data_IF_149026863932
#
_entry.id   IF_149026863932
#
_cell.length_a   1.000
_cell.length_b   1.000
_cell.length_c   1.000
_cell.angle_alpha   90.00
_cell.angle_beta   90.00
_cell.angle_gamma   90.00
#
_symmetry.space_group_name_H-M   'P 1'
#
loop_
_entity.id
_entity.type
_entity.pdbx_description
1 polymer ?
#
# COMPACT_ATOMS: atom_id res chain seq x y z
N UNK A 1 10.15 -13.29 17.53
CA UNK A 1 9.41 -14.44 18.30
C UNK A 1 10.05 -14.90 20.03
N UNK A 2 10.42 -13.55 20.44
CA UNK A 2 11.13 -13.95 22.26
C UNK A 2 9.78 -14.79 23.31
N UNK A 3 10.21 -15.64 23.99
CA UNK A 3 9.21 -16.14 25.17
C UNK A 3 8.64 -15.07 25.49
N UNK A 4 9.50 -14.17 26.14
CA UNK A 4 9.54 -12.61 26.78
C UNK A 4 8.00 -11.43 26.09
N UNK A 5 8.05 -12.07 24.53
CA UNK A 5 6.95 -11.03 23.74
C UNK A 5 5.58 -11.71 23.90
N UNK A 6 5.72 -13.25 23.71
CA UNK A 6 4.43 -13.81 24.10
C UNK A 6 4.24 -13.82 25.58
N UNK A 7 5.12 -13.77 26.60
CA UNK A 7 4.45 -13.66 27.90
C UNK A 7 3.62 -12.17 28.12
N UNK A 8 4.83 -11.08 27.37
CA UNK A 8 4.41 -10.03 28.16
C UNK A 8 2.63 -9.50 27.48
N UNK A 9 2.41 -9.95 26.09
CA UNK A 9 0.98 -9.63 25.28
C UNK A 9 0.58 -10.28 25.67
N UNK A 10 0.22 -11.77 26.83
CA UNK A 10 -0.68 -12.61 27.23
C UNK A 10 -1.22 -11.52 28.46
N UNK A 11 -0.53 -10.65 29.11
CA UNK A 11 -0.61 -10.09 30.46
C UNK A 11 -0.98 -8.50 29.92
N UNK A 12 -0.85 -8.00 28.78
CA UNK A 12 -1.37 -6.74 28.40
C UNK A 12 -1.26 -6.70 27.13
N UNK A 13 -1.88 -7.61 26.14
CA UNK A 13 -2.25 -7.12 25.13
C UNK A 13 -2.43 -5.63 24.54
N UNK A 14 -0.81 -5.37 23.29
CA UNK A 14 -1.40 -3.87 22.62
C UNK A 14 -2.51 -4.30 21.70
N UNK A 15 -2.99 -3.34 21.08
CA UNK A 15 -4.03 -2.64 20.13
C UNK A 15 -3.27 -3.38 18.67
N UNK A 16 -3.58 -4.14 18.12
CA UNK A 16 -2.83 -4.51 16.53
C UNK A 16 -4.15 -3.32 15.54
N UNK A 17 -3.09 -2.93 14.61
CA UNK A 17 -4.06 -2.86 13.22
C UNK A 17 -4.56 -4.14 12.66
N UNK A 18 -5.31 -2.98 11.66
CA UNK A 18 -6.31 -4.07 10.44
C UNK A 18 -6.45 -4.04 9.40
N UNK A 19 -6.38 -4.95 8.57
CA UNK A 19 -6.50 -5.16 7.02
C UNK A 19 -8.40 -5.24 7.09
N UNK A 20 -8.68 -3.82 6.50
CA UNK A 20 -10.03 -3.83 5.53
C UNK A 20 -9.68 -4.16 4.30
N UNK A 21 -10.88 -4.66 3.65
CA UNK A 21 -11.19 -4.70 2.25
C UNK A 21 -12.51 -3.66 1.95
N UNK A 22 -13.58 -2.87 2.90
CA UNK A 22 -14.47 -1.98 2.70
C UNK A 22 -13.91 -0.87 2.48
N UNK A 23 -13.31 -0.35 1.63
CA UNK A 23 -13.19 1.20 1.58
C UNK A 23 -13.77 1.95 1.30
N UNK A 24 -14.74 2.87 1.74
CA UNK A 24 -15.34 3.82 1.67
C UNK A 24 -14.63 5.28 1.36
N UNK A 25 -14.24 5.44 -0.46
CA UNK A 25 -13.83 5.95 -0.94
C UNK A 25 -14.08 7.47 -1.07
N UNK A 26 -13.14 8.26 -0.96
CA UNK A 26 -13.71 9.65 -0.75
C UNK A 26 -13.86 10.41 -2.03
N UNK A 27 -14.61 11.36 -2.09
CA UNK A 27 -15.34 12.00 -3.19
C UNK A 27 -14.55 13.28 -3.15
N UNK A 28 -13.49 13.44 -4.75
CA UNK A 28 -13.07 14.53 -4.90
C UNK A 28 -13.57 15.39 -5.86
N UNK A 29 -13.58 17.07 -5.94
CA UNK A 29 -13.85 18.13 -6.85
C UNK A 29 -13.53 17.76 -7.96
N UNK A 30 -13.81 18.07 -9.18
CA UNK A 30 -13.50 17.62 -10.60
C UNK A 30 -11.89 17.90 -10.74
N UNK A 31 -11.74 19.29 -10.85
CA UNK A 31 -10.40 19.85 -10.58
C UNK A 31 -8.89 19.16 -10.14
N UNK A 32 -9.48 18.70 -8.72
CA UNK A 32 -8.70 17.72 -8.14
C UNK A 32 -8.28 16.49 -9.08
N UNK A 33 -9.46 15.66 -9.39
CA UNK A 33 -9.36 14.42 -9.72
C UNK A 33 -8.69 14.48 -11.10
N UNK A 34 -8.44 15.33 -11.98
CA UNK A 34 -7.78 15.75 -13.09
C UNK A 34 -6.13 15.89 -12.85
N UNK A 35 -5.84 16.68 -12.03
CA UNK A 35 -4.49 16.76 -11.33
C UNK A 35 -4.11 15.26 -10.70
N UNK A 36 -5.12 14.11 -9.75
CA UNK A 36 -4.54 13.15 -9.69
C UNK A 36 -4.52 12.25 -10.53
N UNK A 37 -5.01 12.48 -11.52
CA UNK A 37 -5.00 11.62 -12.53
C UNK A 37 -4.00 11.65 -12.86
N UNK A 38 -3.22 13.21 -13.22
CA UNK A 38 -2.21 13.36 -14.00
C UNK A 38 -0.57 12.95 -13.18
N UNK A 39 -0.81 12.90 -11.95
CA UNK A 39 0.19 12.47 -11.27
C UNK A 39 0.07 10.65 -11.04
N UNK A 40 -0.87 10.18 -11.44
CA UNK A 40 -0.94 8.72 -11.09
C UNK A 40 -0.57 7.78 -12.41
N UNK A 41 -0.86 8.71 -13.70
CA UNK A 41 0.11 8.33 -14.58
C UNK A 41 1.64 8.38 -14.95
N UNK A 42 1.77 9.91 -14.41
CA UNK A 42 3.42 9.88 -13.80
C UNK A 42 3.73 8.64 -13.06
N UNK A 43 3.24 8.48 -12.03
CA UNK A 43 3.54 7.32 -11.01
C UNK A 43 3.65 5.97 -11.98
N UNK A 44 2.69 5.82 -12.75
CA UNK A 44 2.56 4.23 -13.59
C UNK A 44 3.85 4.07 -14.32
N UNK A 45 3.79 5.32 -14.75
CA UNK A 45 5.08 5.38 -15.74
C UNK A 45 6.58 5.31 -15.18
N UNK A 46 6.32 5.89 -14.62
CA UNK A 46 7.61 5.63 -13.53
C UNK A 46 8.22 4.14 -12.73
N UNK A 47 7.05 3.59 -12.77
CA UNK A 47 7.05 1.91 -12.30
C UNK A 47 7.62 1.48 -13.28
N UNK A 48 6.42 1.64 -14.53
CA UNK A 48 7.05 0.79 -15.48
C UNK A 48 8.46 0.89 -16.09
N UNK A 49 8.84 2.41 -16.29
CA UNK A 49 10.80 2.50 -16.63
C UNK A 49 11.52 1.85 -15.77
N UNK A 50 11.21 2.04 -14.47
CA UNK A 50 12.02 1.30 -13.53
C UNK A 50 11.76 -0.12 -13.44
N UNK A 51 10.96 -1.04 -13.65
CA UNK A 51 10.82 -2.43 -14.34
C UNK A 51 11.84 -2.83 -15.45
N UNK A 52 11.16 -1.27 -16.41
CA UNK A 52 11.88 -1.83 -17.96
C UNK A 52 13.34 -1.78 -18.17
N UNK A 53 13.47 -0.89 -17.47
CA UNK A 53 14.73 -0.31 -17.71
C UNK A 53 15.83 -1.15 -17.95
N UNK A 54 16.13 -2.38 -17.24
CA UNK A 54 16.92 -3.31 -17.25
C UNK A 54 17.35 -3.65 -19.26
N UNK A 55 18.59 -3.61 -19.46
CA UNK A 55 18.70 -3.44 -20.44
C UNK A 55 18.75 -5.15 -21.41
N UNK A 56 18.53 -5.98 -20.33
CA UNK A 56 18.37 -7.70 -20.31
C UNK A 56 17.61 -8.07 -20.91
N UNK A 57 16.20 -7.27 -20.49
CA UNK A 57 14.66 -7.93 -21.28
C UNK A 57 13.99 -6.57 -22.14
N UNK A 58 14.56 -5.85 -22.20
CA UNK A 58 13.87 -4.36 -23.27
C UNK A 58 13.03 -4.70 -24.36
N UNK A 59 14.00 -5.89 -25.22
CA UNK A 59 13.14 -6.66 -26.18
C UNK A 59 12.72 -7.86 -26.16
N UNK A 60 12.20 -8.33 -24.96
CA UNK A 60 11.22 -9.24 -24.59
C UNK A 60 10.12 -9.40 -24.48
N UNK A 61 9.10 -9.49 -25.52
CA UNK A 61 7.98 -9.18 -25.32
C UNK A 61 7.12 -10.19 -24.31
N UNK A 62 7.61 -11.35 -23.63
CA UNK A 62 7.05 -12.42 -22.72
C UNK A 62 7.21 -11.40 -21.39
N UNK A 63 8.47 -10.50 -21.59
CA UNK A 63 8.83 -9.65 -19.89
C UNK A 63 8.16 -8.93 -20.02
N UNK A 64 7.89 -8.00 -20.77
CA UNK A 64 6.98 -7.11 -20.93
C UNK A 64 5.53 -7.35 -20.90
N UNK A 65 4.80 -8.52 -20.99
CA UNK A 65 3.74 -9.20 -20.42
C UNK A 65 4.11 -9.18 -18.70
N UNK A 66 4.91 -10.02 -18.55
CA UNK A 66 4.78 -10.80 -17.40
C UNK A 66 4.97 -9.20 -15.99
N UNK A 67 5.70 -8.21 -16.92
CA UNK A 67 5.73 -6.79 -15.71
C UNK A 67 4.60 -6.22 -16.01
N UNK A 68 3.61 -6.07 -17.17
CA UNK A 68 1.76 -5.64 -17.26
C UNK A 68 1.12 -6.38 -16.31
N UNK A 69 1.67 -7.87 -16.57
CA UNK A 69 0.45 -8.53 -15.63
C UNK A 69 0.37 -8.40 -14.25
N UNK A 70 2.40 -8.19 -13.43
CA UNK A 70 2.40 -8.03 -12.28
C UNK A 70 1.73 -7.21 -11.90
N UNK A 71 2.07 -5.59 -12.41
CA UNK A 71 1.74 -4.04 -11.98
C UNK A 71 -0.16 -4.26 -12.07
N UNK A 72 -0.64 -4.53 -13.37
CA UNK A 72 -2.18 -4.78 -13.00
C UNK A 72 -2.39 -5.36 -11.88
N UNK A 73 -2.03 -6.88 -11.23
CA UNK A 73 -2.71 -7.24 -10.17
C UNK A 73 -2.05 -6.70 -8.77
N UNK A 74 -1.18 -6.09 -8.96
CA UNK A 74 -0.78 -4.68 -7.61
C UNK A 74 -1.61 -3.82 -7.80
N UNK A 75 -1.79 -3.33 -8.94
CA UNK A 75 -2.66 -2.48 -8.90
C UNK A 75 -4.28 -2.39 -8.04
N UNK A 76 -4.65 -3.77 -8.87
CA UNK A 76 -6.27 -4.81 -8.07
C UNK A 76 -6.31 -4.92 -6.70
N UNK A 77 -4.83 -5.38 -6.35
CA UNK A 77 -4.94 -5.86 -4.44
C UNK A 77 -4.79 -4.49 -4.02
N UNK A 78 -3.75 -3.49 -4.29
CA UNK A 78 -3.55 -2.13 -3.84
C UNK A 78 -4.65 -1.37 -3.75
N UNK A 79 -5.88 -1.67 -4.65
CA UNK A 79 -7.26 -1.07 -4.63
C UNK A 79 -8.39 -1.40 -4.00
N UNK A 80 -8.25 -2.82 -3.27
CA UNK A 80 -8.70 -3.45 -2.90
C UNK A 80 -8.50 -3.24 -1.03
N UNK A 81 -7.40 -2.88 -0.45
CA UNK A 81 -6.96 -3.24 0.85
C UNK A 81 -6.56 -1.63 1.11
N UNK A 82 -7.01 -1.80 2.71
CA UNK A 82 -7.03 -0.74 3.18
C UNK A 82 -5.99 -1.43 4.31
N UNK A 83 -5.06 -0.42 4.48
CA UNK A 83 -4.27 -1.12 5.78
C UNK A 83 -3.86 -0.01 6.98
N UNK A 84 -4.98 -0.35 8.10
CA UNK A 84 -4.41 0.58 9.22
C UNK A 84 -3.93 -0.07 10.16
N UNK A 85 -2.66 0.50 10.23
CA UNK A 85 -1.76 0.01 11.00
C UNK A 85 -1.67 1.15 12.74
N UNK A 86 -1.97 0.66 13.38
CA UNK A 86 -1.99 1.43 14.56
C UNK A 86 -0.50 2.25 15.35
N UNK A 87 -0.38 3.40 15.07
CA UNK A 87 0.55 4.06 15.61
C UNK A 87 1.00 4.33 16.75
N UNK A 88 -0.15 4.23 17.51
CA UNK A 88 0.60 4.80 18.75
C UNK A 88 1.07 2.77 19.68
N UNK A 89 1.01 1.95 19.18
CA UNK A 89 1.79 1.27 19.11
C UNK A 89 2.80 0.11 18.39
N UNK A 90 4.24 1.21 18.30
CA UNK A 90 5.15 1.01 17.36
C UNK A 90 5.72 0.96 18.19
N UNK A 91 6.32 0.55 19.11
CA UNK A 91 7.67 0.44 20.06
C UNK A 91 7.85 2.13 20.87
N UNK A 92 9.16 1.98 21.83
CA UNK A 92 9.54 2.93 22.03
C UNK A 92 9.92 4.01 21.24
N UNK A 93 10.49 4.16 20.25
CA UNK A 93 10.91 4.80 19.17
C UNK A 93 10.61 3.82 18.04
N UNK A 94 9.24 4.68 17.40
CA UNK A 94 8.85 4.28 16.08
C UNK A 94 10.10 3.71 14.63
N UNK A 95 9.88 2.14 14.85
CA UNK A 95 10.58 1.94 14.04
C UNK A 95 12.13 1.54 14.32
N UNK A 96 12.87 1.66 15.13
CA UNK A 96 14.04 1.97 16.05
C UNK A 96 14.23 1.51 17.36
N UNK A 97 13.58 1.16 18.09
CA UNK A 97 13.41 0.37 19.64
C UNK A 97 12.32 -0.39 19.21
N UNK A 98 12.17 -1.90 19.12
CA UNK A 98 11.56 -2.98 19.46
C UNK A 98 11.23 -3.02 20.77
N UNK A 99 9.59 -3.14 20.93
CA UNK A 99 9.15 -3.53 22.43
C UNK A 99 9.53 -5.09 22.95
N UNK A 100 10.70 -5.44 23.74
CA UNK A 100 10.71 -6.56 23.75
C UNK A 100 9.99 -7.61 24.55
N UNK A 101 8.69 -6.98 24.83
CA UNK A 101 7.21 -7.92 25.62
C UNK A 101 6.14 -7.48 24.80
N UNK A 102 6.08 -7.36 23.35
CA UNK A 102 5.16 -7.04 22.82
C UNK A 102 4.98 -7.14 20.82
N UNK A 103 4.45 -8.53 21.02
CA UNK A 103 4.38 -9.07 19.28
C UNK A 103 3.70 -8.49 18.67
N UNK A 104 2.28 -7.51 19.25
CA UNK A 104 1.20 -6.62 18.88
C UNK A 104 2.28 -5.23 18.18
N UNK A 105 3.18 -4.93 18.16
CA UNK A 105 4.40 -3.93 17.83
C UNK A 105 5.06 -4.62 16.50
N UNK A 106 5.41 -5.54 16.40
CA UNK A 106 5.85 -5.89 14.76
C UNK A 106 4.70 -6.33 13.98
N UNK A 107 3.92 -6.65 14.61
CA UNK A 107 2.42 -6.97 13.57
C UNK A 107 2.15 -5.06 12.94
N UNK A 108 2.12 -4.24 13.72
CA UNK A 108 1.63 -2.89 13.33
C UNK A 108 3.39 -2.22 12.36
N UNK A 109 4.49 -2.70 12.72
CA UNK A 109 5.26 -2.10 11.89
C UNK A 109 5.02 -2.86 10.35
N UNK A 110 5.23 -3.93 10.92
CA UNK A 110 5.00 -4.35 9.25
C UNK A 110 3.80 -4.42 8.65
N UNK A 111 2.69 -3.84 9.12
CA UNK A 111 1.48 -3.12 8.54
C UNK A 111 1.51 -1.80 7.92
N UNK A 112 2.80 -1.06 8.58
CA UNK A 112 3.03 0.24 8.21
C UNK A 112 3.56 0.02 6.89
N UNK A 113 5.16 -1.02 7.13
CA UNK A 113 5.93 -1.25 5.73
C UNK A 113 4.81 -1.69 4.42
N UNK A 114 3.69 -2.69 4.91
CA UNK A 114 2.72 -3.24 3.85
C UNK A 114 1.94 -2.04 3.42
N UNK A 115 1.46 -1.00 4.32
CA UNK A 115 1.28 0.48 3.56
C UNK A 115 1.51 1.23 3.04
N UNK A 116 3.58 1.37 3.32
CA UNK A 116 3.99 2.20 2.58
C UNK A 116 4.02 2.06 1.44
N UNK A 117 4.52 0.20 0.80
CA UNK A 117 4.45 -0.45 -0.01
C UNK A 117 3.23 -0.72 -1.06
N UNK A 118 1.83 -0.35 -0.65
CA UNK A 118 0.85 -0.41 -1.55
C UNK A 118 0.05 0.93 -1.78
N UNK A 119 1.20 1.68 -1.23
CA UNK A 119 0.47 3.24 -0.84
C UNK A 119 0.34 3.68 -2.70
N UNK A 120 1.26 3.58 -3.39
CA UNK A 120 1.29 4.06 -5.06
C UNK A 120 0.16 3.45 -5.89
N UNK A 121 0.06 2.02 -5.36
CA UNK A 121 -0.38 1.68 -6.16
C UNK A 121 -2.03 1.65 -6.07
N UNK A 122 -2.08 2.08 -4.68
CA UNK A 122 -3.74 2.39 -4.31
C UNK A 122 -3.92 3.98 -4.63
N UNK A 123 -3.10 5.06 -4.87
CA UNK A 123 -3.26 6.55 -5.31
C UNK A 123 -3.39 5.93 -6.55
N UNK A 124 -2.45 5.27 -7.26
CA UNK A 124 -3.20 5.33 -8.76
C UNK A 124 -4.44 4.74 -9.12
N UNK A 125 -4.73 3.29 -8.39
CA UNK A 125 -6.12 2.32 -8.64
C UNK A 125 -6.99 3.74 -8.19
N UNK A 126 -6.81 4.81 -6.93
CA UNK A 126 -8.28 5.05 -6.76
C UNK A 126 -8.08 6.54 -7.29
N UNK A 127 -7.57 7.01 -7.90
CA UNK A 127 -7.34 8.27 -8.84
C UNK A 127 -7.94 7.74 -9.91
N UNK A 128 -7.25 6.71 -10.96
CA UNK A 128 -8.36 6.31 -12.23
C UNK A 128 -9.81 5.74 -11.86
N UNK A 129 -10.35 5.04 -10.49
CA UNK A 129 -11.64 5.52 -10.43
C UNK A 129 -12.30 6.26 -10.47
N UNK A 130 -11.77 7.31 -9.59
CA UNK A 130 -12.23 8.47 -9.04
C UNK A 130 -12.45 9.39 -10.33
N UNK A 131 -11.92 9.34 -11.23
CA UNK A 131 -11.77 10.20 -12.77
C UNK A 131 -12.81 9.32 -13.57
N UNK A 132 -12.89 7.47 -14.27
CA UNK A 132 -14.13 7.07 -14.31
C UNK A 132 -15.48 7.50 -13.77
N UNK A 133 -15.85 7.13 -12.81
CA UNK A 133 -17.07 7.93 -12.00
C UNK A 133 -17.38 9.11 -12.74
N UNK A 134 -15.97 9.49 -12.24
CA UNK A 134 -17.06 11.70 -12.44
C UNK A 134 -17.57 11.66 -14.06
N UNK A 135 -16.47 10.66 -15.02
CA UNK A 135 -17.25 10.48 -16.62
C UNK A 135 -18.46 10.15 -16.33
N UNK A 136 -18.50 8.90 -15.92
CA UNK A 136 -19.98 8.13 -15.85
C UNK A 136 -21.20 8.84 -15.09
N UNK A 137 -20.97 9.44 -13.98
CA UNK A 137 -22.02 10.01 -13.49
C UNK A 137 -22.47 11.58 -13.36
N UNK A 138 -22.07 11.87 -14.74
CA UNK A 138 -22.14 13.15 -15.14
C UNK A 138 -24.27 12.74 -15.78
#
# INVERSE_FOLDING_TARGET
MSIFELIGELFNPGQVGEIDFNDRRETYHRKFIIIRLVISLLLLGLLEYLFLRYPKHYNDFVYILKVNAFLLIYLLISFKIKIRSNSDNLGWVPFLIDNPFRISDDFNRFLVVLKVLFMPGKYISSSIHNFYKSIVTK
#
